data_IF_501913510663
#
_entry.id   IF_501913510663
#
_cell.length_a   1.000
_cell.length_b   1.000
_cell.length_c   1.000
_cell.angle_alpha   90.00
_cell.angle_beta   90.00
_cell.angle_gamma   90.00
#
_symmetry.space_group_name_H-M   'P 1'
#
loop_
_entity.id
_entity.type
_entity.pdbx_description
1 polymer ?
#
# COMPACT_ATOMS: atom_id res chain seq x y z
N UNK A 1 4.54 17.58 4.40
CA UNK A 1 3.76 18.08 5.70
C UNK A 1 2.40 19.21 5.16
N UNK A 2 1.28 18.77 5.29
CA UNK A 2 -0.10 20.02 4.69
C UNK A 2 -0.53 19.89 5.39
N UNK A 3 -0.96 19.29 6.54
CA UNK A 3 -1.78 19.18 7.46
C UNK A 3 -1.03 19.28 8.71
N UNK A 4 -1.69 20.82 9.59
CA UNK A 4 -1.11 21.30 11.30
C UNK A 4 -2.09 21.24 11.71
N UNK A 5 -1.77 20.62 13.41
CA UNK A 5 -3.16 21.47 14.58
C UNK A 5 -3.43 22.85 14.56
N UNK A 6 -4.61 23.56 14.23
CA UNK A 6 -5.01 24.65 14.76
C UNK A 6 -4.63 24.78 16.06
N UNK A 7 -4.60 25.93 16.76
CA UNK A 7 -4.32 26.41 18.14
C UNK A 7 -5.24 27.43 18.61
N UNK A 8 -5.87 28.46 17.63
CA UNK A 8 -5.79 29.71 17.48
C UNK A 8 -7.76 29.29 17.73
N UNK A 9 -8.23 28.14 17.53
CA UNK A 9 -10.00 27.89 17.81
C UNK A 9 -10.55 27.14 18.64
N UNK A 10 -11.20 28.46 19.79
CA UNK A 10 -11.79 27.80 20.90
C UNK A 10 -12.66 26.70 21.22
N UNK A 11 -13.78 26.40 20.14
CA UNK A 11 -14.65 25.50 20.02
C UNK A 11 -14.29 24.35 19.62
N UNK A 12 -13.59 23.77 19.56
CA UNK A 12 -12.99 21.93 19.44
C UNK A 12 -11.87 21.72 20.47
N UNK A 13 -12.07 20.81 20.44
CA UNK A 13 -10.30 20.09 21.06
C UNK A 13 -9.40 19.96 20.55
N UNK A 14 -9.73 19.90 19.20
CA UNK A 14 -8.49 19.54 18.25
C UNK A 14 -9.03 19.72 16.63
N UNK A 15 -8.25 20.98 16.30
CA UNK A 15 -9.08 21.32 14.75
C UNK A 15 -7.67 21.12 14.00
N UNK A 16 -7.25 20.67 12.67
CA UNK A 16 -6.54 20.11 11.60
C UNK A 16 -6.85 21.13 10.63
N UNK A 17 -5.70 21.66 10.17
CA UNK A 17 -5.83 22.51 8.92
C UNK A 17 -5.36 21.72 7.55
N UNK A 18 -6.08 22.08 6.94
CA UNK A 18 -5.47 21.01 5.71
C UNK A 18 -5.19 22.09 4.53
N UNK A 19 -5.31 23.27 4.90
CA UNK A 19 -4.78 24.25 4.01
C UNK A 19 -5.92 24.83 2.75
N UNK A 20 -5.47 24.92 1.86
CA UNK A 20 -6.20 25.57 0.73
C UNK A 20 -6.54 24.09 -0.27
N UNK A 21 -7.77 24.58 -0.26
CA UNK A 21 -9.12 23.23 -1.29
C UNK A 21 -9.80 24.08 -2.44
N UNK A 22 -10.14 23.41 -3.38
CA UNK A 22 -10.83 23.29 -4.76
C UNK A 22 -12.34 22.89 -4.44
N UNK A 23 -13.56 22.99 -4.01
CA UNK A 23 -14.53 22.43 -3.72
C UNK A 23 -15.47 22.69 -4.55
N UNK A 24 -16.52 21.62 -4.90
CA UNK A 24 -17.36 21.57 -5.84
C UNK A 24 -17.65 20.95 -6.63
N UNK A 25 -18.65 20.02 -7.63
CA UNK A 25 -18.12 19.17 -8.66
C UNK A 25 -17.65 19.68 -9.69
N UNK A 26 -18.69 20.76 -9.88
CA UNK A 26 -17.88 21.35 -11.20
C UNK A 26 -16.63 21.69 -11.36
N UNK A 27 -16.37 22.78 -10.03
CA UNK A 27 -15.02 23.13 -10.22
C UNK A 27 -13.96 22.09 -9.96
N UNK A 28 -14.35 21.08 -9.41
CA UNK A 28 -13.13 19.52 -9.26
C UNK A 28 -13.32 19.18 -10.08
N UNK A 29 -13.81 19.03 -11.63
CA UNK A 29 -13.82 18.79 -12.99
C UNK A 29 -13.24 19.98 -13.95
N UNK A 30 -13.18 20.64 -13.17
CA UNK A 30 -12.41 21.85 -13.83
C UNK A 30 -10.84 22.36 -13.70
N UNK A 31 -10.62 21.25 -12.85
CA UNK A 31 -9.26 21.40 -12.50
C UNK A 31 -7.76 20.35 -13.47
N UNK A 32 -8.07 21.20 -14.06
CA UNK A 32 -7.06 19.92 -15.45
C UNK A 32 -5.78 19.44 -15.58
N UNK A 33 -5.46 19.55 -13.98
CA UNK A 33 -4.15 18.87 -13.31
C UNK A 33 -4.95 17.96 -12.53
N UNK A 34 -4.54 16.35 -12.36
CA UNK A 34 -5.13 15.94 -11.67
C UNK A 34 -4.22 15.69 -10.53
N UNK A 35 -3.26 15.75 -10.14
CA UNK A 35 -2.30 15.84 -9.24
C UNK A 35 -2.89 16.45 -8.12
N UNK A 36 -2.98 17.75 -8.45
CA UNK A 36 -3.59 19.12 -7.11
C UNK A 36 -4.58 17.87 -6.52
N UNK A 37 -5.89 17.47 -7.78
CA UNK A 37 -6.80 17.48 -6.96
C UNK A 37 -6.75 16.23 -6.12
N UNK A 38 -6.44 15.02 -6.86
CA UNK A 38 -5.88 13.83 -5.62
C UNK A 38 -5.23 14.36 -4.74
N UNK A 39 -4.32 14.97 -4.52
CA UNK A 39 -3.41 15.73 -3.20
C UNK A 39 -4.15 16.18 -2.42
N UNK A 40 -5.28 17.05 -2.75
CA UNK A 40 -6.81 17.84 -1.94
C UNK A 40 -7.32 17.15 -1.36
N UNK A 41 -8.33 15.87 -2.14
CA UNK A 41 -8.83 14.70 -1.57
C UNK A 41 -7.96 13.51 -0.29
N UNK A 42 -6.47 13.44 -0.70
CA UNK A 42 -5.45 12.55 0.10
C UNK A 42 -5.43 13.43 1.39
N UNK A 43 -5.16 14.49 1.11
CA UNK A 43 -5.04 15.72 2.70
C UNK A 43 -6.36 15.22 3.45
N UNK A 44 -7.66 15.65 2.20
CA UNK A 44 -9.00 15.52 3.72
C UNK A 44 -8.84 14.76 4.16
N UNK A 45 -9.14 13.44 3.75
CA UNK A 45 -8.82 12.07 4.24
C UNK A 45 -8.04 11.58 4.93
N UNK A 46 -6.33 11.82 5.21
CA UNK A 46 -5.85 11.70 6.15
C UNK A 46 -6.05 12.29 6.96
N UNK A 47 -6.96 13.95 7.10
CA UNK A 47 -7.46 14.85 8.08
C UNK A 47 -8.59 14.06 9.16
N UNK A 48 -9.67 14.00 7.61
CA UNK A 48 -10.27 13.03 8.51
C UNK A 48 -10.39 11.75 9.50
N UNK A 49 -9.28 11.08 8.37
CA UNK A 49 -8.41 9.89 9.85
C UNK A 49 -8.47 9.90 10.62
N UNK A 50 -7.65 11.22 10.64
CA UNK A 50 -6.55 11.33 11.85
C UNK A 50 -7.32 11.76 13.01
N UNK A 51 -8.61 12.80 12.96
CA UNK A 51 -9.52 13.10 14.27
C UNK A 51 -10.15 11.85 14.17
N UNK A 52 -10.99 10.69 13.62
CA UNK A 52 -11.49 9.77 13.68
C UNK A 52 -10.99 9.10 14.39
N UNK A 53 -9.42 8.37 14.34
CA UNK A 53 -8.60 8.08 15.65
C UNK A 53 -8.11 8.85 17.23
N UNK A 54 -8.47 10.02 17.15
CA UNK A 54 -8.25 10.73 18.13
C UNK A 54 -9.19 11.44 19.11
N UNK A 55 -10.28 10.87 18.76
CA UNK A 55 -11.97 11.16 19.87
C UNK A 55 -12.45 12.44 19.04
N UNK A 56 -12.67 12.83 17.50
CA UNK A 56 -13.00 14.01 16.60
C UNK A 56 -12.78 15.08 17.04
N UNK A 57 -13.64 15.64 16.43
CA UNK A 57 -12.38 17.66 16.16
C UNK A 57 -13.39 17.50 14.95
N UNK A 58 -12.34 19.22 14.27
CA UNK A 58 -12.30 19.77 13.42
C UNK A 58 -11.48 19.86 12.34
N UNK A 59 -12.05 19.69 11.07
CA UNK A 59 -10.77 19.65 9.36
C UNK A 59 -11.20 20.98 9.18
N UNK A 60 -9.84 22.03 8.81
CA UNK A 60 -10.41 23.26 8.23
C UNK A 60 -10.13 23.21 7.11
N UNK A 61 -10.10 23.88 6.02
CA UNK A 61 -9.79 24.40 4.99
C UNK A 61 -9.92 25.70 4.27
N UNK A 62 -9.25 26.45 3.69
CA UNK A 62 -9.45 27.62 3.12
C UNK A 62 -10.14 27.30 1.74
N UNK A 63 -11.01 28.29 1.43
CA UNK A 63 -11.69 28.07 -0.30
C UNK A 63 -10.66 28.28 -1.53
N UNK A 64 -10.42 27.75 -2.23
CA UNK A 64 -9.59 28.64 -3.75
C UNK A 64 -10.70 29.25 -4.42
N UNK A 65 -11.83 28.64 -4.68
CA UNK A 65 -12.61 29.21 -6.10
C UNK A 65 -13.87 30.04 -5.16
N UNK A 66 -13.66 31.69 -5.97
CA UNK A 66 -14.69 32.05 -5.52
C UNK A 66 -15.80 31.81 -5.50
N UNK A 67 -17.10 32.23 -4.86
CA UNK A 67 -18.74 31.55 -5.49
C UNK A 67 -18.99 30.61 -4.68
N UNK A 68 -17.88 29.60 -4.46
CA UNK A 68 -18.23 28.65 -3.75
C UNK A 68 -19.82 28.65 -2.83
N UNK A 69 -20.57 27.78 -2.72
CA UNK A 69 -21.81 27.19 -2.21
C UNK A 69 -21.58 25.81 -1.48
N UNK A 70 -21.87 25.92 -0.28
CA UNK A 70 -21.56 23.82 -0.05
C UNK A 70 -23.40 23.73 -0.19
N UNK A 71 -24.15 24.21 -0.28
CA UNK A 71 -25.78 23.78 -0.65
C UNK A 71 -25.91 23.85 -2.15
N UNK A 72 -25.20 24.44 -2.89
CA UNK A 72 -25.43 24.24 -4.49
C UNK A 72 -24.54 23.48 -4.97
N UNK A 73 -23.36 23.32 -4.80
CA UNK A 73 -22.50 22.78 -5.57
C UNK A 73 -21.51 21.23 -4.98
N UNK A 74 -21.84 21.08 -3.72
CA UNK A 74 -21.34 20.17 -2.92
C UNK A 74 -20.06 20.02 -2.52
N UNK A 75 -19.74 19.20 -1.92
CA UNK A 75 -17.97 19.13 -1.90
C UNK A 75 -17.39 18.33 -3.29
N UNK A 76 -17.62 17.70 -4.03
CA UNK A 76 -17.28 16.96 -5.04
C UNK A 76 -17.29 15.67 -5.05
N UNK A 77 -17.25 14.68 -5.87
CA UNK A 77 -17.62 13.20 -5.62
C UNK A 77 -16.21 12.79 -5.84
N UNK A 78 -15.09 13.07 -5.83
CA UNK A 78 -13.56 12.37 -5.56
C UNK A 78 -13.97 12.20 -3.92
N UNK A 79 -13.91 13.49 -3.24
CA UNK A 79 -14.02 13.77 -1.91
C UNK A 79 -15.47 12.79 -1.16
N UNK A 80 -16.52 12.81 -2.21
CA UNK A 80 -17.69 11.75 -1.27
C UNK A 80 -16.92 10.53 -1.42
N UNK A 81 -16.65 9.93 -2.53
CA UNK A 81 -16.08 8.83 -2.68
C UNK A 81 -14.65 8.39 -1.86
N UNK A 82 -14.00 9.05 -2.26
CA UNK A 82 -12.71 9.13 -0.95
C UNK A 82 -13.53 8.92 0.82
N UNK A 83 -14.29 9.46 0.85
CA UNK A 83 -14.96 9.51 2.58
C UNK A 83 -15.55 7.79 2.66
N UNK A 84 -16.32 7.61 1.28
CA UNK A 84 -17.17 6.30 0.98
C UNK A 84 -16.62 5.37 1.51
N UNK A 85 -15.16 5.02 0.72
CA UNK A 85 -14.21 3.91 0.93
C UNK A 85 -13.74 3.76 1.98
N UNK A 86 -13.39 4.77 3.30
CA UNK A 86 -13.44 4.86 4.66
C UNK A 86 -14.37 4.28 5.39
N UNK A 87 -15.59 5.25 5.05
CA UNK A 87 -16.73 4.96 6.13
C UNK A 87 -17.97 4.71 5.45
N UNK A 88 -18.67 3.47 5.63
CA UNK A 88 -19.47 3.01 5.04
C UNK A 88 -20.72 3.69 5.45
N UNK A 89 -21.16 5.22 6.87
CA UNK A 89 -21.97 5.71 6.38
C UNK A 89 -21.11 6.67 7.01
N UNK A 90 -20.84 8.32 6.56
CA UNK A 90 -19.81 9.19 6.56
C UNK A 90 -20.66 10.66 6.72
N UNK A 91 -21.76 10.54 6.42
CA UNK A 91 -22.79 11.34 7.45
C UNK A 91 -23.45 11.04 8.61
N UNK A 92 -22.76 10.12 9.36
CA UNK A 92 -23.01 9.58 10.34
C UNK A 92 -22.10 9.98 11.79
N UNK A 93 -20.87 10.40 10.49
CA UNK A 93 -19.46 11.18 11.33
C UNK A 93 -19.42 12.31 11.04
N UNK A 94 -19.80 12.84 10.00
CA UNK A 94 -18.94 13.73 9.28
C UNK A 94 -20.53 15.17 9.19
N UNK A 95 -20.06 16.24 9.82
CA UNK A 95 -20.94 17.19 9.29
C UNK A 95 -20.22 18.29 8.58
N UNK A 96 -21.12 19.07 7.55
CA UNK A 96 -20.23 20.00 7.11
C UNK A 96 -20.70 21.33 7.05
N UNK A 97 -19.79 22.34 7.04
CA UNK A 97 -20.24 23.91 7.31
C UNK A 97 -19.02 24.67 6.60
N UNK A 98 -19.96 25.85 5.66
CA UNK A 98 -19.41 26.72 5.32
C UNK A 98 -19.07 28.05 6.24
N UNK A 99 -18.19 28.54 6.12
CA UNK A 99 -18.11 30.11 7.04
C UNK A 99 -17.19 30.85 6.34
N UNK A 100 -18.00 31.41 5.54
CA UNK A 100 -16.98 32.82 4.68
C UNK A 100 -16.28 31.77 3.90
N UNK A 101 -14.93 31.89 3.86
CA UNK A 101 -14.08 31.50 3.22
C UNK A 101 -13.46 30.25 3.22
N UNK A 102 -14.14 29.64 4.54
CA UNK A 102 -13.26 28.60 4.96
C UNK A 102 -14.19 27.70 5.14
N UNK A 103 -14.02 26.06 5.05
CA UNK A 103 -14.73 25.10 4.85
C UNK A 103 -13.95 24.12 6.30
N UNK A 104 -15.49 23.65 7.02
CA UNK A 104 -15.32 23.15 7.98
C UNK A 104 -16.04 21.52 7.84
N UNK A 105 -15.20 20.58 8.32
CA UNK A 105 -15.86 18.97 8.53
C UNK A 105 -15.64 19.30 9.92
N UNK A 106 -16.88 18.93 10.60
CA UNK A 106 -16.87 18.02 12.23
C UNK A 106 -16.93 16.88 12.27
N UNK A 107 -16.16 16.25 12.86
CA UNK A 107 -15.84 14.95 12.66
C UNK A 107 -16.09 14.33 13.77
N UNK A 108 -17.03 13.39 14.18
CA UNK A 108 -17.55 12.96 15.47
C UNK A 108 -16.22 11.30 15.50
N UNK A 109 -16.25 11.42 16.93
CA UNK A 109 -15.51 10.44 17.76
C UNK A 109 -15.76 8.95 16.49
N UNK A 110 -14.40 8.35 16.42
CA UNK A 110 -14.63 6.45 15.99
C UNK A 110 -15.12 5.39 17.13
N UNK A 111 -16.32 5.37 16.68
CA UNK A 111 -17.26 4.13 17.47
C UNK A 111 -16.34 2.50 16.92
N UNK A 112 -15.42 2.22 17.21
CA UNK A 112 -14.60 1.09 16.91
C UNK A 112 -15.38 -0.47 17.05
N UNK A 113 -16.36 -0.14 18.40
CA UNK A 113 -17.10 -1.25 18.80
C UNK A 113 -18.03 -2.06 17.87
N UNK A 114 -18.51 -0.87 16.64
CA UNK A 114 -19.83 -1.51 15.48
C UNK A 114 -18.95 -2.12 14.53
N UNK A 115 -17.66 -2.00 14.50
CA UNK A 115 -17.29 -2.08 12.73
C UNK A 115 -15.91 -2.92 13.17
N UNK A 116 -15.81 -3.45 14.28
CA UNK A 116 -14.77 -4.51 14.43
C UNK A 116 -13.09 -4.41 14.05
N UNK A 117 -13.26 -3.29 14.20
CA UNK A 117 -11.35 -2.32 14.07
C UNK A 117 -11.38 -1.14 14.88
N UNK A 118 -10.05 -1.18 15.93
CA UNK A 118 -9.71 -0.13 16.62
C UNK A 118 -9.20 1.34 16.29
N UNK A 119 -9.11 1.09 15.30
CA UNK A 119 -8.19 2.07 14.42
C UNK A 119 -8.52 2.35 13.04
N UNK A 120 -8.87 3.31 12.56
CA UNK A 120 -9.61 3.27 10.80
C UNK A 120 -8.15 3.73 10.40
N UNK A 121 -8.80 2.85 8.91
CA UNK A 121 -7.47 2.74 7.95
C UNK A 121 -7.08 2.90 6.56
N UNK A 122 -7.19 4.37 5.95
CA UNK A 122 -7.04 4.35 4.36
C UNK A 122 -6.14 3.44 3.93
N UNK A 123 -5.09 3.00 3.74
CA UNK A 123 -4.45 2.05 2.95
C UNK A 123 -3.63 0.98 4.37
N UNK A 124 -4.21 -0.30 4.41
CA UNK A 124 -2.78 -1.13 5.40
C UNK A 124 -2.16 -1.07 4.83
N UNK A 125 -1.62 -0.97 3.14
CA UNK A 125 -0.12 -1.50 2.88
C UNK A 125 0.07 -2.65 3.07
N UNK A 126 -0.86 -3.29 3.46
CA UNK A 126 -0.65 -4.97 3.74
C UNK A 126 -0.70 -6.15 2.06
N UNK A 127 -0.28 -6.74 1.78
CA UNK A 127 -0.27 -7.26 0.26
C UNK A 127 -0.58 -8.46 -0.04
N UNK A 128 -1.33 -9.25 -0.49
CA UNK A 128 -1.27 -10.63 -0.73
C UNK A 128 -1.50 -11.09 -2.23
N UNK A 129 -1.16 -12.34 -2.86
CA UNK A 129 -0.96 -12.72 -4.18
C UNK A 129 -2.51 -13.22 -4.32
N UNK A 130 -2.97 -12.65 -5.27
CA UNK A 130 -4.14 -13.63 -5.43
C UNK A 130 -4.24 -13.58 -6.48
N UNK A 131 -4.03 -15.04 -7.07
CA UNK A 131 -4.21 -15.63 -8.67
C UNK A 131 -2.96 -15.36 -9.45
N UNK A 132 -3.44 -14.04 -10.67
CA UNK A 132 -1.80 -13.73 -10.89
C UNK A 132 -1.58 -12.40 -10.67
N UNK A 133 -1.94 -12.01 -9.42
CA UNK A 133 -2.12 -10.42 -9.11
C UNK A 133 -2.08 -9.77 -7.69
N UNK A 134 -1.69 -9.01 -7.36
CA UNK A 134 -0.76 -8.54 -5.82
C UNK A 134 -2.06 -7.56 -5.38
N UNK A 135 -2.63 -8.00 -4.34
CA UNK A 135 -4.19 -7.16 -3.76
C UNK A 135 -3.86 -7.10 -2.67
N UNK A 136 -4.10 -5.39 -2.45
CA UNK A 136 -4.37 -5.28 -1.06
C UNK A 136 -5.22 -5.72 0.00
N UNK A 137 -4.86 -6.64 0.89
CA UNK A 137 -6.10 -6.73 1.85
C UNK A 137 -6.74 -5.46 2.65
N UNK A 138 -8.06 -5.36 2.89
CA UNK A 138 -8.44 -4.12 3.14
C UNK A 138 -8.63 -4.82 4.89
N UNK A 139 -9.57 -3.99 5.43
CA UNK A 139 -10.27 -4.49 6.44
C UNK A 139 -11.33 -4.89 6.09
N UNK A 140 -12.24 -5.74 6.75
CA UNK A 140 -11.76 -6.39 8.05
C UNK A 140 -10.50 -7.60 7.95
N UNK A 141 -10.58 -8.03 7.15
CA UNK A 141 -9.89 -9.01 6.11
C UNK A 141 -8.57 -9.22 6.50
N UNK A 142 -7.76 -8.10 6.81
CA UNK A 142 -6.51 -7.87 7.33
C UNK A 142 -6.00 -8.50 8.34
N UNK A 143 -7.18 -8.02 9.22
CA UNK A 143 -7.48 -8.45 10.71
C UNK A 143 -7.28 -9.70 11.34
N UNK A 144 -8.67 -10.25 10.14
CA UNK A 144 -8.41 -11.88 10.34
C UNK A 144 -7.28 -12.62 9.85
N UNK A 145 -6.34 -12.18 9.02
CA UNK A 145 -5.48 -12.63 8.61
C UNK A 145 -4.32 -12.75 9.84
N UNK A 146 -4.58 -11.62 10.27
CA UNK A 146 -3.06 -11.29 11.47
C UNK A 146 -3.78 -12.65 12.45
N UNK A 147 -4.83 -12.47 13.02
CA UNK A 147 -5.57 -13.56 13.79
C UNK A 147 -5.44 -14.98 13.45
N UNK A 148 -5.56 -15.15 12.23
CA UNK A 148 -4.81 -16.91 11.76
C UNK A 148 -3.68 -17.16 11.71
N UNK A 149 -2.57 -15.87 11.30
CA UNK A 149 -1.33 -16.06 11.47
C UNK A 149 -0.77 -16.46 13.16
N UNK A 150 -1.03 -15.44 13.78
CA UNK A 150 -1.09 -15.41 15.18
C UNK A 150 -1.32 -17.10 16.26
N UNK A 151 -2.41 -17.44 15.37
CA UNK A 151 -2.85 -18.72 16.16
C UNK A 151 -2.31 -20.12 15.54
N UNK A 152 -1.14 -20.94 16.00
CA UNK A 152 -0.80 -22.04 15.23
C UNK A 152 -1.41 -23.22 14.58
N UNK A 153 -2.58 -23.25 15.51
CA UNK A 153 -3.61 -24.37 14.48
C UNK A 153 -4.19 -24.13 13.31
N UNK A 154 -4.43 -22.43 13.71
CA UNK A 154 -5.20 -22.12 12.07
C UNK A 154 -4.31 -21.53 11.00
N UNK A 155 -2.98 -21.46 11.31
CA UNK A 155 -1.55 -21.33 10.34
C UNK A 155 -1.88 -22.81 9.74
N UNK A 156 -1.91 -23.91 10.73
CA UNK A 156 -1.54 -25.07 10.23
C UNK A 156 -2.45 -25.64 9.58
N UNK A 157 -3.88 -25.19 9.26
CA UNK A 157 -5.04 -24.95 7.91
C UNK A 157 -4.29 -24.38 7.05
N UNK A 158 -3.95 -23.26 6.95
CA UNK A 158 -3.49 -22.59 5.88
C UNK A 158 -2.39 -23.11 4.58
N UNK A 159 -1.42 -24.16 5.72
CA UNK A 159 -0.59 -24.90 4.82
C UNK A 159 -1.20 -26.03 4.18
N UNK A 160 -2.62 -26.88 4.92
CA UNK A 160 -2.52 -27.91 4.22
C UNK A 160 -3.72 -27.70 2.44
N UNK A 161 -4.06 -26.82 2.28
CA UNK A 161 -4.95 -26.27 1.15
C UNK A 161 -4.38 -25.77 -0.30
N UNK A 162 -3.43 -26.69 -0.50
CA UNK A 162 -3.19 -27.03 -2.01
C UNK A 162 -2.32 -28.10 -2.56
N UNK A 163 -3.10 -29.02 -3.12
CA UNK A 163 -2.79 -30.03 -4.10
C UNK A 163 -2.74 -29.20 -5.26
N UNK A 164 -1.61 -29.77 -5.82
CA UNK A 164 -1.03 -29.54 -7.10
C UNK A 164 0.21 -28.56 -7.65
N UNK A 165 1.06 -28.53 -6.58
CA UNK A 165 2.47 -27.44 -6.52
C UNK A 165 3.70 -27.83 -7.02
N UNK A 166 3.36 -29.39 -7.47
CA UNK A 166 5.07 -29.65 -7.91
C UNK A 166 5.32 -28.89 -9.40
N UNK A 167 4.42 -28.88 -10.56
CA UNK A 167 5.15 -28.70 -11.61
C UNK A 167 5.55 -27.54 -12.03
N UNK A 168 4.38 -26.81 -11.67
CA UNK A 168 4.72 -25.03 -12.09
C UNK A 168 6.14 -24.40 -10.93
N UNK A 169 6.36 -24.82 -9.79
CA UNK A 169 7.21 -24.73 -9.06
C UNK A 169 8.62 -24.97 -9.56
N UNK A 170 8.39 -26.16 -10.51
CA UNK A 170 10.00 -26.47 -11.13
C UNK A 170 10.39 -25.83 -12.27
N UNK A 171 9.24 -25.03 -13.00
CA UNK A 171 9.69 -24.67 -14.42
C UNK A 171 10.48 -23.14 -13.56
N UNK A 172 9.53 -22.60 -12.54
CA UNK A 172 10.02 -21.37 -12.24
C UNK A 172 11.61 -20.99 -12.04
N UNK A 173 11.96 -22.53 -10.69
CA UNK A 173 13.55 -22.02 -10.11
C UNK A 173 13.97 -22.79 -11.05
N UNK A 174 13.75 -23.95 -12.37
CA UNK A 174 14.75 -23.58 -13.56
C UNK A 174 14.89 -22.82 -14.10
N UNK A 175 14.02 -21.87 -14.90
CA UNK A 175 14.19 -20.55 -15.09
C UNK A 175 15.20 -19.51 -14.40
N UNK A 176 15.01 -19.49 -13.20
CA UNK A 176 15.65 -18.86 -12.13
C UNK A 176 17.16 -19.31 -12.28
N UNK A 177 17.40 -20.50 -12.59
CA UNK A 177 18.97 -21.21 -12.57
C UNK A 177 19.40 -20.95 -13.37
N UNK A 178 18.40 -20.72 -14.51
CA UNK A 178 19.64 -20.39 -15.86
C UNK A 178 20.39 -19.46 -15.60
N UNK A 179 21.83 -19.45 -16.29
CA UNK A 179 22.87 -18.31 -15.99
C UNK A 179 23.05 -17.78 -17.67
N UNK A 180 22.65 -17.73 -18.61
CA UNK A 180 22.11 -17.13 -19.38
C UNK A 180 20.62 -17.13 -20.07
N UNK A 181 20.38 -16.14 -20.83
CA UNK A 181 19.13 -15.97 -21.63
C UNK A 181 19.12 -15.56 -22.84
N UNK A 182 18.56 -15.77 -24.32
CA UNK A 182 18.24 -15.43 -24.99
C UNK A 182 17.72 -14.48 -25.45
N UNK A 183 17.67 -13.30 -25.91
CA UNK A 183 17.09 -12.13 -26.84
C UNK A 183 16.07 -12.74 -27.10
N UNK A 184 14.60 -11.93 -27.01
CA UNK A 184 13.63 -12.45 -27.77
C UNK A 184 12.91 -14.00 -27.68
N UNK A 185 13.77 -14.68 -26.79
CA UNK A 185 13.68 -16.44 -26.93
C UNK A 185 12.38 -16.25 -26.14
N UNK A 186 11.19 -17.17 -26.61
CA UNK A 186 9.96 -17.37 -25.38
C UNK A 186 10.30 -17.70 -24.02
N UNK A 187 9.86 -17.48 -23.21
CA UNK A 187 9.75 -18.25 -21.69
C UNK A 187 8.06 -18.92 -21.65
N UNK A 188 8.49 -20.14 -20.97
CA UNK A 188 7.40 -20.74 -20.85
C UNK A 188 6.48 -21.32 -19.41
N UNK A 189 6.31 -20.25 -18.84
CA UNK A 189 5.45 -19.74 -17.67
C UNK A 189 4.81 -18.24 -17.47
N UNK A 190 3.54 -18.65 -16.72
CA UNK A 190 2.88 -16.97 -16.73
C UNK A 190 2.58 -16.49 -16.00
N UNK A 191 2.64 -15.22 -15.38
CA UNK A 191 1.50 -14.57 -14.24
C UNK A 191 0.71 -15.52 -13.53
N UNK A 192 0.98 -15.59 -11.99
CA UNK A 192 0.84 -17.05 -11.32
C UNK A 192 0.98 -16.35 -9.87
N UNK A 193 0.32 -16.96 -9.15
CA UNK A 193 0.53 -17.16 -7.46
C UNK A 193 1.81 -16.69 -7.26
N UNK A 194 2.57 -17.81 -7.92
CA UNK A 194 3.87 -18.08 -7.82
C UNK A 194 5.07 -16.90 -8.60
N UNK A 195 4.65 -16.41 -9.60
CA UNK A 195 5.26 -16.05 -10.84
C UNK A 195 4.76 -14.15 -10.99
N UNK A 196 5.37 -13.33 -10.79
CA UNK A 196 5.13 -12.05 -11.43
C UNK A 196 6.14 -11.85 -12.55
N UNK A 197 5.29 -11.09 -13.58
CA UNK A 197 6.58 -10.66 -14.50
C UNK A 197 6.14 -8.70 -14.64
N UNK A 198 7.24 -8.60 -14.87
CA UNK A 198 7.05 -6.77 -15.25
C UNK A 198 8.39 -6.59 -16.19
N UNK A 199 7.70 -5.78 -17.18
CA UNK A 199 8.44 -4.83 -17.87
C UNK A 199 8.82 -3.44 -17.28
N UNK A 200 9.71 -2.99 -17.05
CA UNK A 200 10.18 -1.81 -16.01
C UNK A 200 12.13 -1.58 -16.25
N UNK A 201 11.78 -0.64 -16.30
CA UNK A 201 13.44 0.19 -16.13
C UNK A 201 14.02 0.19 -14.84
N UNK A 202 14.86 -0.43 -15.40
CA UNK A 202 15.92 -0.29 -13.74
C UNK A 202 15.50 0.92 -12.55
N UNK A 203 15.45 2.18 -13.19
CA UNK A 203 15.09 3.06 -12.01
C UNK A 203 14.02 2.81 -11.03
N UNK A 204 13.06 2.01 -11.69
CA UNK A 204 11.83 1.96 -11.22
C UNK A 204 11.69 0.47 -10.51
N UNK A 205 12.55 -0.46 -10.46
CA UNK A 205 12.79 -1.62 -9.32
C UNK A 205 12.43 -1.46 -8.32
N UNK A 206 13.21 -0.40 -7.53
CA UNK A 206 12.86 -0.15 -6.34
C UNK A 206 11.07 -0.01 -5.78
N UNK A 207 10.50 0.80 -6.88
CA UNK A 207 9.41 1.29 -6.72
C UNK A 207 8.46 -0.01 -6.74
N UNK A 208 8.52 -1.00 -7.61
CA UNK A 208 7.56 -1.77 -7.57
C UNK A 208 7.94 -3.37 -6.65
N UNK A 209 8.93 -3.36 -5.81
CA UNK A 209 9.81 -4.05 -5.16
C UNK A 209 8.21 -4.39 -3.85
N UNK A 210 8.34 -3.12 -2.73
CA UNK A 210 7.16 -3.52 -1.76
C UNK A 210 6.76 -3.74 -1.64
N UNK A 211 5.60 -3.54 -2.62
CA UNK A 211 4.01 -4.17 -2.70
C UNK A 211 4.23 -5.43 -3.30
N UNK A 212 4.97 -5.91 -3.90
CA UNK A 212 5.42 -7.40 -4.57
C UNK A 212 6.15 -8.63 -3.90
N UNK A 213 6.86 -7.49 -2.87
CA UNK A 213 7.79 -8.23 -1.10
C UNK A 213 6.77 -8.78 -0.40
N UNK A 214 5.49 -7.89 0.12
CA UNK A 214 4.66 -7.92 0.52
C UNK A 214 3.59 -9.17 -0.10
N UNK A 215 3.12 -9.31 -0.87
CA UNK A 215 2.41 -10.10 -1.25
C UNK A 215 2.75 -11.33 -1.53
N UNK A 216 4.38 -11.78 -1.90
CA UNK A 216 4.79 -13.25 -1.87
C UNK A 216 5.05 -13.26 -0.64
N UNK A 217 5.75 -13.03 0.21
CA UNK A 217 6.15 -13.17 2.04
C UNK A 217 4.50 -13.36 2.53
N UNK A 218 3.92 -12.73 2.21
CA UNK A 218 2.47 -13.34 2.94
C UNK A 218 1.58 -14.26 2.48
N UNK A 219 1.76 -14.94 1.09
CA UNK A 219 1.46 -15.94 0.79
C UNK A 219 2.31 -17.23 0.76
N UNK A 220 2.59 -17.84 -0.49
CA UNK A 220 3.41 -18.94 -0.19
C UNK A 220 5.20 -18.72 -0.82
N UNK A 221 5.36 -17.68 -0.90
CA UNK A 221 6.54 -16.95 -1.84
C UNK A 221 6.39 -16.84 -2.96
N UNK A 222 7.28 -16.69 -3.99
CA UNK A 222 6.98 -16.95 -5.28
C UNK A 222 8.48 -15.61 -5.88
N UNK A 223 8.63 -15.59 -7.26
CA UNK A 223 9.13 -15.35 -8.08
C UNK A 223 8.91 -13.81 -9.13
N UNK A 224 10.02 -12.95 -8.55
CA UNK A 224 9.36 -11.73 -9.41
C UNK A 224 10.54 -11.61 -10.86
N UNK A 225 10.44 -11.31 -11.80
CA UNK A 225 11.12 -11.20 -12.96
C UNK A 225 10.90 -10.05 -13.72
N UNK A 226 12.02 -9.46 -14.00
CA UNK A 226 11.84 -7.76 -14.35
C UNK A 226 12.89 -7.96 -15.82
N UNK A 227 12.24 -7.28 -16.47
CA UNK A 227 13.20 -7.13 -17.69
C UNK A 227 11.81 -8.61 -18.98
N UNK A 228 10.99 -8.96 -18.45
CA UNK A 228 9.95 -10.00 -19.29
C UNK A 228 8.99 -9.53 -19.86
N UNK A 229 8.89 -9.49 -21.36
CA UNK A 229 7.26 -8.99 -21.79
C UNK A 229 6.40 -10.07 -21.65
N UNK A 230 5.63 -9.77 -20.38
CA UNK A 230 4.43 -10.48 -20.55
C UNK A 230 3.41 -10.98 -21.30
N UNK A 231 3.37 -9.56 -22.20
CA UNK A 231 2.03 -9.47 -23.33
C UNK A 231 2.39 -10.68 -24.52
N UNK A 232 4.00 -10.57 -24.73
CA UNK A 232 4.75 -11.35 -26.25
C UNK A 232 5.02 -12.82 -25.12
N UNK A 233 5.07 -12.65 -24.14
CA UNK A 233 5.40 -13.84 -23.41
C UNK A 233 7.70 -13.97 -23.95
N UNK A 234 7.70 -12.50 -24.47
CA UNK A 234 9.70 -12.40 -24.53
C UNK A 234 10.38 -11.97 -23.83
N UNK A 235 11.42 -12.49 -23.31
CA UNK A 235 12.94 -11.92 -23.21
C UNK A 235 13.33 -10.80 -23.80
N UNK A 236 13.43 -9.83 -22.57
CA UNK A 236 13.89 -8.72 -23.29
C UNK A 236 14.88 -7.93 -22.43
N UNK A 237 14.76 -8.12 -21.24
CA UNK A 237 15.55 -7.37 -20.25
C UNK A 237 15.71 -6.05 -20.09
N UNK A 238 16.77 -5.73 -19.03
CA UNK A 238 16.92 -3.66 -18.90
C UNK A 238 18.16 -3.53 -19.33
N UNK A 239 18.95 -2.55 -19.86
CA UNK A 239 19.93 -2.32 -20.38
C UNK A 239 20.89 -1.65 -19.13
N UNK A 240 21.84 -1.98 -18.65
CA UNK A 240 22.76 -1.98 -17.82
C UNK A 240 24.14 -2.35 -17.85
N UNK A 241 25.14 -0.97 -17.26
CA UNK A 241 26.28 -1.40 -17.07
C UNK A 241 26.82 -2.19 -15.92
N UNK A 242 28.15 -3.11 -15.77
CA UNK A 242 27.91 -4.23 -14.82
C UNK A 242 27.94 -3.26 -13.28
N UNK A 243 29.04 -2.29 -13.57
CA UNK A 243 28.66 -0.95 -12.33
C UNK A 243 27.50 -1.51 -11.17
N UNK A 244 26.43 -0.52 -12.31
CA UNK A 244 25.12 -0.41 -12.20
C UNK A 244 24.20 -1.92 -11.37
N UNK A 245 24.59 -2.90 -11.83
CA UNK A 245 24.32 -4.41 -11.04
C UNK A 245 24.40 -4.58 -9.58
N UNK A 246 25.39 -3.86 -8.90
CA UNK A 246 26.34 -3.95 -7.76
C UNK A 246 25.48 -2.78 -6.67
N UNK A 247 25.02 -1.24 -7.59
CA UNK A 247 24.06 -0.87 -7.11
C UNK A 247 22.95 -1.08 -6.58
N UNK A 248 22.02 -1.94 -7.73
CA UNK A 248 21.05 -2.28 -8.15
C UNK A 248 20.86 -2.73 -6.74
N UNK A 249 21.55 -4.10 -6.44
CA UNK A 249 21.57 -5.60 -5.67
C UNK A 249 21.44 -4.54 -4.37
N UNK A 250 22.36 -3.23 -3.98
CA UNK A 250 22.60 -2.48 -2.65
C UNK A 250 21.20 -2.19 -2.38
N UNK A 251 20.25 -1.67 -3.40
CA UNK A 251 19.11 -0.51 -2.98
C UNK A 251 18.25 -1.61 -3.22
N UNK A 252 17.71 -2.76 -3.67
CA UNK A 252 17.05 -4.01 -3.72
C UNK A 252 17.21 -4.60 -1.90
N UNK A 253 18.74 -4.65 -1.85
CA UNK A 253 18.70 -4.90 -0.40
C UNK A 253 17.76 -4.29 0.52
N UNK A 254 18.68 -2.46 0.57
CA UNK A 254 18.28 -1.31 1.41
C UNK A 254 16.47 -1.59 1.50
N UNK A 255 15.65 -1.64 0.48
CA UNK A 255 14.33 -1.61 0.16
C UNK A 255 13.36 -2.76 0.71
N UNK A 256 14.16 -3.93 0.88
CA UNK A 256 13.36 -5.00 1.34
C UNK A 256 13.39 -5.20 2.80
N UNK A 257 14.82 -4.47 3.32
CA UNK A 257 15.07 -4.62 4.68
C UNK A 257 14.23 -3.31 5.32
N UNK A 258 14.03 -2.45 4.81
CA UNK A 258 13.00 -1.38 5.61
C UNK A 258 11.65 -1.63 5.42
N UNK A 259 11.41 -2.82 4.96
CA UNK A 259 10.05 -3.28 4.80
C UNK A 259 9.37 -3.32 6.27
N UNK A 260 8.55 -2.76 6.84
CA UNK A 260 7.84 -2.73 8.19
C UNK A 260 7.51 -4.47 8.19
N UNK A 261 8.11 -5.21 9.17
CA UNK A 261 7.79 -6.57 9.88
C UNK A 261 7.22 -6.59 10.80
N UNK A 262 5.65 -7.92 11.36
CA UNK A 262 5.21 -7.95 12.01
C UNK A 262 5.14 -9.38 12.65
N UNK A 263 6.09 -9.70 13.92
CA UNK A 263 6.11 -11.23 14.71
C UNK A 263 4.95 -11.45 15.42
N UNK A 264 4.83 -12.62 15.34
CA UNK A 264 4.54 -13.32 16.71
C UNK A 264 4.43 -14.48 16.80
N UNK A 265 6.00 -14.77 16.63
CA UNK A 265 6.84 -15.96 16.73
C UNK A 265 8.21 -15.60 17.53
N UNK A 266 8.54 -16.45 18.03
CA UNK A 266 10.03 -16.09 18.72
C UNK A 266 10.88 -16.01 18.09
N UNK A 267 11.31 -16.58 16.72
CA UNK A 267 12.83 -16.75 15.77
C UNK A 267 12.41 -15.38 15.15
N UNK A 268 11.65 -14.60 14.95
CA UNK A 268 11.96 -13.02 14.48
C UNK A 268 12.64 -13.19 13.31
N UNK A 269 12.73 -13.56 12.51
CA UNK A 269 13.66 -14.29 11.42
C UNK A 269 13.33 -12.94 10.46
N UNK A 270 14.32 -12.43 9.26
CA UNK A 270 14.61 -11.18 8.19
C UNK A 270 13.84 -12.16 7.24
N UNK A 271 12.82 -11.44 6.38
CA UNK A 271 12.60 -11.86 4.87
C UNK A 271 13.62 -12.18 3.85
N UNK A 272 13.64 -13.78 3.60
CA UNK A 272 14.33 -14.17 3.00
C UNK A 272 14.14 -14.56 1.71
N UNK A 273 15.39 -13.69 1.16
CA UNK A 273 15.16 -13.85 -0.79
C UNK A 273 16.41 -13.92 -1.19
N UNK A 274 16.47 -14.08 -2.38
CA UNK A 274 17.51 -14.42 -3.39
C UNK A 274 17.17 -13.57 -4.75
N UNK A 275 18.28 -12.41 -4.90
CA UNK A 275 18.38 -11.66 -5.95
C UNK A 275 19.41 -12.02 -7.02
N UNK A 276 19.30 -12.51 -8.56
CA UNK A 276 20.03 -12.71 -9.42
C UNK A 276 19.77 -11.67 -10.55
N UNK A 277 20.98 -11.23 -11.62
CA UNK A 277 20.72 -10.51 -12.80
C UNK A 277 21.07 -11.88 -13.61
N UNK A 278 20.37 -12.02 -14.61
CA UNK A 278 20.65 -12.81 -15.81
C UNK A 278 21.02 -12.42 -17.03
N UNK A 279 21.97 -12.35 -17.25
CA UNK A 279 22.26 -11.67 -18.55
C UNK A 279 21.88 -12.37 -19.55
N UNK A 280 21.18 -11.13 -20.29
CA UNK A 280 20.38 -11.43 -21.90
C UNK A 280 21.32 -11.39 -23.11
N UNK A 281 21.70 -12.08 -23.72
CA UNK A 281 22.55 -12.48 -24.77
C UNK A 281 21.96 -12.02 -25.88
N UNK A 282 22.17 -10.93 -26.75
CA UNK A 282 22.29 -10.19 -28.03
C UNK A 282 23.22 -9.52 -28.74
N UNK A 283 23.27 -10.45 -29.84
CA UNK A 283 25.19 -10.08 -30.63
C UNK A 283 25.03 -8.75 -30.95
N UNK A 284 25.79 -8.31 -31.08
CA UNK A 284 26.31 -6.74 -31.07
C UNK A 284 25.42 -5.52 -30.71
N UNK A 285 25.24 -6.09 -29.18
CA UNK A 285 24.41 -4.76 -28.45
C UNK A 285 24.73 -4.74 -27.23
N UNK A 286 24.23 -3.69 -26.56
CA UNK A 286 24.45 -3.22 -24.85
C UNK A 286 23.83 -4.41 -24.22
N UNK A 287 24.51 -4.56 -23.06
CA UNK A 287 24.46 -5.96 -21.79
C UNK A 287 23.29 -5.51 -21.22
N UNK A 288 22.01 -6.73 -21.90
CA UNK A 288 21.11 -6.11 -21.19
C UNK A 288 20.64 -7.43 -20.07
N UNK A 289 20.21 -7.00 -18.73
CA UNK A 289 19.81 -8.34 -17.68
C UNK A 289 18.58 -8.58 -17.34
N UNK A 290 18.22 -9.87 -16.75
CA UNK A 290 16.98 -10.02 -16.39
C UNK A 290 17.00 -10.37 -14.94
N UNK A 291 16.55 -9.14 -13.86
CA UNK A 291 15.93 -8.75 -12.85
C UNK A 291 15.50 -10.40 -12.20
N UNK A 292 15.95 -10.97 -11.48
CA UNK A 292 15.03 -12.17 -11.59
C UNK A 292 15.16 -11.75 -9.37
N UNK A 293 14.10 -12.22 -8.86
CA UNK A 293 14.05 -11.95 -7.42
C UNK A 293 12.88 -13.13 -6.87
N UNK A 294 13.60 -14.21 -6.23
CA UNK A 294 12.74 -15.11 -5.60
C UNK A 294 12.69 -14.29 -3.93
N UNK A 295 11.47 -14.38 -3.74
CA UNK A 295 11.37 -14.14 -2.23
C UNK A 295 10.51 -15.53 -1.69
N UNK A 296 10.78 -15.82 -0.08
CA UNK A 296 10.48 -17.13 0.46
C UNK A 296 9.46 -16.48 1.32
N UNK A 297 8.00 -17.68 1.52
CA UNK A 297 7.22 -17.56 2.83
C UNK A 297 7.98 -17.16 4.00
N UNK A 298 7.33 -15.83 4.29
CA UNK A 298 7.37 -15.45 5.42
C UNK A 298 6.69 -16.18 6.84
N UNK A 299 7.40 -15.95 7.94
CA UNK A 299 7.04 -16.70 9.23
C UNK A 299 5.55 -15.68 9.42
N UNK A 300 5.61 -14.89 9.64
CA UNK A 300 4.58 -13.68 9.98
C UNK A 300 3.75 -12.73 8.84
N UNK A 301 4.05 -11.44 9.18
CA UNK A 301 3.24 -10.68 8.66
C UNK A 301 4.12 -9.47 7.70
N UNK A 302 4.52 -9.15 7.15
CA UNK A 302 5.04 -7.97 6.00
C UNK A 302 4.35 -7.25 5.10
N UNK A 303 4.55 -6.11 5.72
CA UNK A 303 3.74 -4.57 5.01
C UNK A 303 5.04 -4.08 3.86
N UNK A 304 4.03 -3.12 3.02
CA UNK A 304 4.79 -2.38 1.29
C UNK A 304 5.34 -0.95 2.30
N UNK A 305 4.32 -0.76 3.39
CA UNK A 305 5.18 0.25 3.89
C UNK A 305 4.13 0.37 5.35
N UNK A 306 4.26 1.07 6.31
CA UNK A 306 3.61 1.46 7.34
C UNK A 306 1.67 1.77 6.97
N UNK A 307 1.07 1.33 7.39
CA UNK A 307 -0.28 1.48 7.08
C UNK A 307 -0.66 3.42 7.34
N UNK A 308 -1.30 3.46 6.42
CA UNK A 308 -2.12 4.78 5.96
C UNK A 308 -3.30 4.86 7.26
N UNK A 309 -2.47 5.26 8.50
CA UNK A 309 -3.18 5.71 9.26
C UNK A 309 -2.71 6.64 10.46
N UNK A 310 -3.24 7.55 10.91
CA UNK A 310 -3.05 8.52 11.73
C UNK A 310 -3.59 9.22 13.26
N UNK A 311 -3.29 9.64 14.14
CA UNK A 311 -3.52 9.92 15.12
C UNK A 311 -2.72 11.15 15.44
N UNK A 312 -3.43 12.24 16.62
CA UNK A 312 -3.03 13.21 17.21
C UNK A 312 -2.21 12.91 18.45
N UNK A 313 -0.95 13.02 18.49
CA UNK A 313 0.13 13.07 19.83
C UNK A 313 0.99 13.93 19.39
N UNK A 314 0.84 14.84 21.27
CA UNK A 314 1.30 15.89 21.29
C UNK A 314 1.35 16.96 20.13
N UNK A 315 -0.03 17.73 20.18
CA UNK A 315 -0.21 18.64 19.12
C UNK A 315 0.13 18.14 17.59
N UNK A 316 0.62 17.41 17.53
CA UNK A 316 1.01 16.78 16.10
C UNK A 316 0.28 15.51 15.75
N UNK A 317 0.22 15.83 14.44
CA UNK A 317 -0.67 14.50 13.26
C UNK A 317 0.82 13.83 13.14
N UNK A 318 0.76 12.55 14.08
CA UNK A 318 2.15 11.07 13.48
C UNK A 318 1.32 10.21 13.05
N UNK A 319 1.93 9.24 12.63
CA UNK A 319 1.41 7.79 11.51
C UNK A 319 1.75 6.99 12.74
N UNK A 320 0.63 6.05 12.65
CA UNK A 320 0.48 4.56 13.26
C UNK A 320 2.05 4.29 12.84
N UNK A 321 3.15 3.40 13.85
CA UNK A 321 4.09 2.27 13.44
C UNK A 321 3.37 1.32 12.82
N UNK A 322 3.16 0.52 12.12
CA UNK A 322 3.33 -0.90 12.37
C UNK A 322 2.63 -1.93 13.13
N UNK A 323 3.94 -2.01 13.98
CA UNK A 323 3.94 -2.23 15.62
C UNK A 323 2.16 -1.28 16.31
N UNK A 324 2.21 -0.68 16.37
CA UNK A 324 1.59 0.07 17.49
C UNK A 324 0.05 0.04 16.58
N UNK A 325 -0.01 -0.11 14.92
CA UNK A 325 -1.26 -0.23 14.28
C UNK A 325 -2.17 -2.28 14.69
N UNK A 326 -0.96 -2.84 14.75
CA UNK A 326 -1.52 -4.05 14.74
C UNK A 326 -1.52 -4.40 16.05
N UNK A 327 -0.64 -3.94 16.87
CA UNK A 327 -1.41 -3.55 18.40
C UNK A 327 -2.48 -3.50 18.79
N UNK A 328 -3.12 -2.11 18.53
CA UNK A 328 -3.99 -1.60 18.26
C UNK A 328 -5.74 -2.63 17.62
N UNK A 329 -4.97 -2.96 16.42
CA UNK A 329 -6.25 -4.12 15.89
C UNK A 329 -6.48 -5.29 15.96
N UNK A 330 -5.41 -6.00 16.84
CA UNK A 330 -5.27 -7.26 17.43
C UNK A 330 -5.77 -7.36 19.26
N UNK A 331 -5.86 -5.88 19.87
CA UNK A 331 -6.54 -5.87 21.44
C UNK A 331 -7.89 -6.07 21.15
N UNK A 332 -8.53 -6.02 20.30
CA UNK A 332 -10.15 -6.31 20.33
C UNK A 332 -10.90 -7.09 20.93
N UNK A 333 -11.63 -7.59 22.03
CA UNK A 333 -12.35 -8.57 22.51
C UNK A 333 -13.32 -9.65 21.72
N UNK A 334 -13.07 -10.75 21.83
CA UNK A 334 -13.87 -11.32 21.13
C UNK A 334 -15.59 -11.04 21.56
N UNK A 335 -15.90 -10.24 20.65
CA UNK A 335 -17.64 -9.84 20.59
C UNK A 335 -18.29 -11.13 21.09
#
# INVERSE_FOLDING_TARGET
MSISVDQEMDYAEVVLSVGEITLGEKNRKLMKDAQPRRREAQNMSQAVCTLLNSGGGVVKAHLKNSNYSLTRDGIGLDLENSFGDILAFPHKYLHYMQKKDDFLIFVKPWDGDIFGHCVLTLKTNFYVRSFSFSVELKMPDTVQFLKIIKNPELKSCLRQSLPGKLDSDEILATFFNKEELTYKETFCFTKSKLAEVKMSPKDKIIEILPKTVSAFANTDGGYLYIGLDGDNQQITGFEAESSDLDHLKCEIEKCIQQLPVTHFCEEQEKIKYTCKFIPVHRPGAVCSYVCALRVERFCCAVFAAEPDSWHVEDSCVKRFTTEEWVKLQMDTPPG
#
